data_IF_919662048877
#
_entry.id   IF_919662048877
#
_cell.length_a   1.000
_cell.length_b   1.000
_cell.length_c   1.000
_cell.angle_alpha   90.00
_cell.angle_beta   90.00
_cell.angle_gamma   90.00
#
_symmetry.space_group_name_H-M   'P 1'
#
loop_
_entity.id
_entity.type
_entity.pdbx_description
1 polymer ?
#
# COMPACT_ATOMS: atom_id res chain seq x y z
N UNK A 1 6.59 -23.54 -2.37
CA UNK A 1 5.44 -22.88 -1.90
C UNK A 1 5.92 -21.45 -2.29
N UNK A 2 4.96 -20.72 -3.21
CA UNK A 2 4.99 -19.49 -3.90
C UNK A 2 4.76 -18.59 -3.01
N UNK A 3 6.35 -18.35 -2.47
CA UNK A 3 5.92 -17.03 -1.35
C UNK A 3 5.94 -15.60 -2.96
N UNK A 4 4.73 -15.29 -3.15
CA UNK A 4 4.57 -14.27 -3.92
C UNK A 4 4.54 -12.94 -3.08
N UNK A 5 5.91 -12.27 -3.09
CA UNK A 5 6.23 -11.17 -2.69
C UNK A 5 6.15 -10.13 -3.26
N UNK A 6 5.15 -10.01 -4.30
CA UNK A 6 4.87 -8.96 -5.07
C UNK A 6 4.63 -7.63 -5.04
N UNK A 7 3.16 -7.58 -3.93
CA UNK A 7 2.73 -6.93 -3.14
C UNK A 7 4.04 -6.06 -2.65
N UNK A 8 4.95 -6.40 -1.62
CA UNK A 8 6.12 -5.39 -0.93
C UNK A 8 6.91 -5.21 -2.05
N UNK A 9 6.85 -6.31 -3.07
CA UNK A 9 8.32 -5.47 -4.17
C UNK A 9 7.91 -4.26 -4.96
N UNK A 10 6.49 -4.04 -5.26
CA UNK A 10 5.63 -3.16 -5.71
C UNK A 10 5.35 -1.98 -4.70
N UNK A 11 5.67 -2.24 -3.26
CA UNK A 11 5.58 -0.74 -2.41
C UNK A 11 7.19 -0.92 -2.53
N UNK A 12 8.14 -1.42 -2.12
CA UNK A 12 9.66 -0.93 -1.74
C UNK A 12 9.79 -0.23 -3.11
N UNK A 13 9.69 -0.84 -4.38
CA UNK A 13 9.86 -0.14 -5.89
C UNK A 13 9.20 1.37 -5.66
N UNK A 14 8.12 1.34 -5.08
CA UNK A 14 7.74 2.92 -5.47
C UNK A 14 8.04 3.55 -4.61
N UNK A 15 8.14 3.12 -3.52
CA UNK A 15 9.01 4.16 -2.00
C UNK A 15 10.23 4.96 -2.37
N UNK A 16 11.06 3.41 -3.62
CA UNK A 16 12.45 4.11 -3.94
C UNK A 16 12.56 5.32 -4.61
N UNK A 17 11.66 4.84 -5.72
CA UNK A 17 11.75 5.89 -7.01
C UNK A 17 10.86 7.21 -6.38
N UNK A 18 10.19 7.31 -4.99
CA UNK A 18 9.49 9.01 -4.69
C UNK A 18 10.85 8.99 -3.58
N UNK A 19 11.45 8.67 -2.95
CA UNK A 19 11.94 9.04 -1.77
C UNK A 19 13.81 8.65 -1.57
N UNK A 20 14.12 7.89 -2.62
CA UNK A 20 15.56 8.17 -3.17
C UNK A 20 15.81 8.44 -3.77
N UNK A 21 14.81 8.46 -5.13
CA UNK A 21 15.24 9.33 -6.37
C UNK A 21 14.63 11.14 -6.47
N UNK A 22 13.93 11.36 -6.09
CA UNK A 22 13.28 12.72 -5.69
C UNK A 22 14.45 13.42 -4.26
N UNK A 23 14.23 12.74 -3.26
CA UNK A 23 15.24 12.68 -1.81
C UNK A 23 16.37 11.90 -2.30
N UNK A 24 17.38 12.44 -2.20
CA UNK A 24 18.97 11.55 -2.60
C UNK A 24 19.46 11.67 -1.33
N UNK A 25 19.06 11.95 -0.10
CA UNK A 25 19.64 12.36 1.20
C UNK A 25 18.75 12.76 2.71
N UNK A 26 18.88 12.07 3.44
CA UNK A 26 17.95 12.92 4.84
C UNK A 26 19.09 13.37 5.79
N UNK A 27 18.70 13.47 6.72
CA UNK A 27 19.75 14.42 7.14
C UNK A 27 19.86 13.77 8.94
N UNK A 28 18.79 13.07 9.20
CA UNK A 28 19.07 12.19 10.28
C UNK A 28 17.85 10.58 10.42
N UNK A 29 17.47 9.46 10.82
CA UNK A 29 17.65 8.47 11.04
C UNK A 29 15.67 8.99 11.19
N UNK A 30 15.61 9.72 12.25
CA UNK A 30 13.91 10.54 12.61
C UNK A 30 13.29 10.99 11.47
N UNK A 31 14.23 12.06 10.69
CA UNK A 31 13.94 12.57 9.51
C UNK A 31 13.28 11.51 8.57
N UNK A 32 14.55 10.65 7.91
CA UNK A 32 13.73 9.41 6.89
C UNK A 32 12.42 8.87 7.47
N UNK A 33 12.33 8.79 9.23
CA UNK A 33 11.05 7.70 9.21
C UNK A 33 9.86 8.80 8.92
N UNK A 34 10.16 10.21 9.90
CA UNK A 34 8.94 11.32 8.96
C UNK A 34 8.30 11.11 8.09
N UNK A 35 9.38 11.10 7.08
CA UNK A 35 9.06 11.25 5.45
C UNK A 35 8.48 10.29 5.27
N UNK A 36 8.95 8.83 5.54
CA UNK A 36 8.27 7.78 4.91
C UNK A 36 6.99 7.46 5.37
N UNK A 37 6.71 8.12 6.84
CA UNK A 37 5.27 8.06 7.43
C UNK A 37 4.46 9.41 6.43
N UNK A 38 4.63 10.44 6.39
CA UNK A 38 3.95 10.83 5.40
C UNK A 38 3.70 10.65 4.20
N UNK A 39 4.83 10.25 3.63
CA UNK A 39 4.52 9.32 2.37
C UNK A 39 3.44 8.17 2.06
N UNK A 40 3.54 7.12 3.18
CA UNK A 40 2.77 6.41 3.26
C UNK A 40 1.53 6.84 3.60
N UNK A 41 1.40 8.00 4.65
CA UNK A 41 -0.31 8.30 4.95
C UNK A 41 -0.66 9.35 3.82
N UNK A 42 -0.22 9.94 3.48
CA UNK A 42 -0.53 11.26 2.16
C UNK A 42 -0.50 10.61 0.79
N UNK A 43 0.18 9.75 0.45
CA UNK A 43 0.12 9.42 -1.27
C UNK A 43 -0.12 8.15 -1.20
N UNK A 44 0.93 7.18 -1.03
CA UNK A 44 0.69 5.48 -1.13
C UNK A 44 -0.48 5.38 -0.37
N UNK A 45 -1.26 5.21 1.02
CA UNK A 45 -2.25 4.89 0.83
C UNK A 45 -3.57 5.42 0.67
N UNK A 46 -3.54 7.17 0.15
CA UNK A 46 -4.83 7.98 -0.32
C UNK A 46 -4.78 7.38 -1.71
N UNK A 47 -4.17 8.36 -2.85
CA UNK A 47 -3.56 8.67 -4.08
C UNK A 47 -3.38 7.30 -4.85
N UNK A 48 -2.04 6.45 -4.28
CA UNK A 48 -1.99 5.15 -5.31
C UNK A 48 -2.53 3.92 -5.40
N UNK A 49 -3.24 4.18 -6.62
CA UNK A 49 -3.79 3.14 -6.61
C UNK A 49 -3.14 1.58 -7.70
N UNK A 50 -3.42 0.63 -7.23
CA UNK A 50 -3.14 -0.70 -7.93
C UNK A 50 -3.12 -0.93 -8.79
N UNK A 51 -2.54 -1.20 -10.03
CA UNK A 51 -3.00 -1.46 -11.11
C UNK A 51 -3.70 -3.27 -11.06
N UNK A 52 -3.50 -3.62 -10.55
CA UNK A 52 -4.23 -5.52 -10.37
C UNK A 52 -5.59 -5.25 -9.75
N UNK A 53 -6.27 -4.11 -9.39
CA UNK A 53 -7.77 -4.34 -8.05
C UNK A 53 -8.17 -2.78 -8.63
N UNK A 54 -7.47 -2.15 -9.12
CA UNK A 54 -7.47 -0.29 -9.03
C UNK A 54 -7.88 0.66 -8.26
N UNK A 55 -8.20 0.21 -6.91
CA UNK A 55 -8.10 0.81 -6.06
C UNK A 55 -7.19 1.07 -4.97
N UNK A 56 -7.49 2.19 -4.27
CA UNK A 56 -6.09 2.62 -3.54
C UNK A 56 -6.13 1.37 -2.32
N UNK A 57 -4.70 1.51 -1.86
CA UNK A 57 -5.18 0.73 -0.12
C UNK A 57 -5.67 0.65 0.58
N UNK A 58 -6.44 2.10 1.23
CA UNK A 58 -7.29 2.24 2.20
C UNK A 58 -8.75 1.67 1.63
N UNK A 59 -9.01 1.68 0.50
CA UNK A 59 -10.04 1.06 -0.01
C UNK A 59 -9.85 -0.46 0.13
N UNK A 60 -8.89 -0.90 -0.58
CA UNK A 60 -9.14 -2.49 -0.79
C UNK A 60 -8.68 -2.62 1.07
N UNK A 61 -8.18 -1.72 2.21
CA UNK A 61 -8.05 -2.27 3.24
C UNK A 61 -9.24 -2.75 4.17
N UNK A 62 -10.32 -1.24 3.65
CA UNK A 62 -11.99 -0.89 3.99
C UNK A 62 -12.65 -2.11 3.82
N UNK A 63 -12.37 -2.62 2.43
CA UNK A 63 -13.62 -3.73 1.57
C UNK A 63 -13.15 -5.01 2.55
N UNK A 64 -11.75 -5.17 2.68
CA UNK A 64 -11.07 -6.29 3.39
C UNK A 64 -11.98 -6.53 4.63
N UNK A 65 -11.90 -5.87 5.41
CA UNK A 65 -12.31 -5.80 6.83
C UNK A 65 -13.82 -5.72 7.50
N UNK A 66 -14.36 -4.68 6.07
CA UNK A 66 -15.71 -4.57 5.86
C UNK A 66 -16.51 -4.95 4.75
N UNK A 67 -16.26 -6.32 4.66
CA UNK A 67 -16.95 -7.30 3.26
C UNK A 67 -18.21 -6.79 2.65
N UNK A 68 -18.74 -5.91 1.89
CA UNK A 68 -20.43 -6.14 2.00
C UNK A 68 -21.44 -7.16 1.76
N UNK A 69 -22.27 -6.96 2.25
CA UNK A 69 -22.84 -8.48 2.61
C UNK A 69 -23.38 -8.72 1.03
N UNK A 70 -23.92 -8.08 0.09
CA UNK A 70 -23.80 -7.99 -0.84
C UNK A 70 -22.99 -8.97 -1.94
N UNK A 71 -21.47 -9.24 -1.54
CA UNK A 71 -20.38 -9.95 -2.19
C UNK A 71 -19.64 -11.07 -1.66
N UNK A 72 -21.01 -11.48 -0.31
CA UNK A 72 -20.31 -13.11 0.50
C UNK A 72 -20.54 -13.82 -0.80
N UNK A 73 -19.54 -14.70 -1.19
CA UNK A 73 -19.50 -15.84 -1.94
C UNK A 73 -20.69 -16.94 -1.10
N UNK A 74 -21.58 -17.71 -1.81
CA UNK A 74 -22.29 -18.44 -1.19
C UNK A 74 -21.49 -19.43 -0.19
N UNK A 75 -20.18 -19.88 -0.56
CA UNK A 75 -18.75 -20.78 0.13
C UNK A 75 -19.19 -20.46 1.45
N UNK A 76 -20.21 -19.02 2.32
CA UNK A 76 -19.83 -18.79 3.64
C UNK A 76 -21.33 -18.65 4.23
N UNK A 77 -22.39 -20.14 3.60
CA UNK A 77 -22.92 -19.86 4.24
C UNK A 77 -23.53 -21.52 4.73
N UNK A 78 -22.89 -22.21 5.11
CA UNK A 78 -22.59 -23.67 5.61
C UNK A 78 -22.47 -23.84 7.25
#
# INVERSE_FOLDING_TARGET
>A
MCWDNAVAESFFSTLKLHLLHERKQFDSKQHARLETLSWIETYYNRQRRHSATGLIPAEAMADFLTPSPELLPEALAA
#
